data_IF_821777347393
#
_entry.id   IF_821777347393
#
_cell.length_a   1.000
_cell.length_b   1.000
_cell.length_c   1.000
_cell.angle_alpha   90.00
_cell.angle_beta   90.00
_cell.angle_gamma   90.00
#
_symmetry.space_group_name_H-M   'P 1'
#
loop_
_entity.id
_entity.type
_entity.pdbx_description
1 polymer ?
#
# COMPACT_ATOMS: atom_id res chain seq x y z
N UNK A 1 -2.82 -5.46 -8.83
CA UNK A 1 -1.36 -5.93 -8.30
C UNK A 1 -1.05 -4.25 -7.94
N UNK A 2 -0.44 -3.94 -6.68
CA UNK A 2 -0.01 -3.10 -6.06
C UNK A 2 1.25 -2.52 -6.94
N UNK A 3 1.40 -1.50 -6.74
CA UNK A 3 2.79 -0.92 -7.03
C UNK A 3 3.21 0.10 -6.13
N UNK A 4 4.38 0.75 -5.81
CA UNK A 4 5.09 1.66 -4.51
C UNK A 4 5.56 2.94 -5.63
N UNK A 5 5.01 4.23 -5.59
CA UNK A 5 5.55 5.20 -6.28
C UNK A 5 6.22 6.50 -5.16
N UNK A 6 6.09 7.33 -5.55
CA UNK A 6 7.09 8.58 -4.78
C UNK A 6 6.46 9.84 -5.48
N UNK A 7 5.44 10.42 -4.37
CA UNK A 7 4.90 11.65 -4.80
C UNK A 7 5.36 12.59 -3.35
N UNK A 8 6.10 13.81 -3.97
CA UNK A 8 5.84 15.04 -3.40
C UNK A 8 7.41 14.16 -1.70
N UNK A 9 8.30 13.45 -2.59
CA UNK A 9 9.32 12.65 -1.29
C UNK A 9 8.81 11.69 -0.53
N UNK A 10 7.27 11.09 -0.70
CA UNK A 10 6.56 10.33 0.22
C UNK A 10 6.54 9.48 -0.84
N UNK A 11 6.20 8.15 -0.07
CA UNK A 11 6.14 6.51 -0.45
C UNK A 11 4.32 6.81 -1.09
N UNK A 12 3.51 6.49 -2.05
CA UNK A 12 2.11 6.04 -2.34
C UNK A 12 2.31 4.68 -2.60
N UNK A 13 1.59 4.48 -2.49
CA UNK A 13 0.60 2.64 -2.79
C UNK A 13 -0.46 3.09 -3.44
N UNK A 14 0.14 2.71 -5.02
CA UNK A 14 -1.45 2.48 -5.97
C UNK A 14 -1.61 1.02 -5.79
N UNK A 15 -3.17 0.41 -6.00
CA UNK A 15 -3.30 -0.41 -5.75
C UNK A 15 -4.79 -0.61 -6.28
N UNK A 16 -5.25 -2.05 -6.29
CA UNK A 16 -6.97 -2.31 -6.49
C UNK A 16 -7.82 -2.58 -5.83
N UNK A 17 -8.22 -1.93 -5.45
CA UNK A 17 -9.51 -3.31 -4.10
C UNK A 17 -11.31 -2.88 -4.41
N UNK A 18 -11.69 -4.05 -4.68
CA UNK A 18 -13.26 -3.80 -5.17
C UNK A 18 -13.13 -3.23 -6.54
N UNK A 19 -12.35 -3.69 -7.20
CA UNK A 19 -12.24 -3.26 -8.62
C UNK A 19 -12.17 -1.48 -8.48
N UNK A 20 -12.09 -1.16 -8.09
CA UNK A 20 -11.20 0.22 -8.15
C UNK A 20 -10.11 0.85 -7.78
N UNK A 21 -9.63 1.63 -8.49
CA UNK A 21 -8.07 1.74 -8.46
C UNK A 21 -8.07 2.74 -7.04
N UNK A 22 -7.08 2.68 -6.49
CA UNK A 22 -7.00 3.38 -5.11
C UNK A 22 -5.16 3.62 -4.79
N UNK A 23 -5.12 5.21 -4.12
CA UNK A 23 -3.88 5.27 -4.54
C UNK A 23 -3.83 5.78 -2.78
N UNK A 24 -3.05 5.37 -2.12
CA UNK A 24 -2.54 5.98 -0.60
C UNK A 24 -1.40 6.29 -0.15
N UNK A 25 -1.20 7.81 -0.22
CA UNK A 25 0.31 8.62 0.20
C UNK A 25 0.41 8.29 1.72
N UNK A 26 1.61 7.79 2.02
CA UNK A 26 1.84 7.27 3.20
C UNK A 26 2.77 8.62 3.96
N UNK A 27 2.90 8.40 5.40
CA UNK A 27 4.01 9.26 5.86
C UNK A 27 5.62 8.70 5.69
N UNK A 28 5.82 7.71 4.48
CA UNK A 28 6.87 7.08 4.92
C UNK A 28 7.56 8.32 3.69
N UNK A 29 9.18 8.45 4.21
CA UNK A 29 9.91 9.11 3.02
C UNK A 29 10.82 8.23 2.41
N UNK A 30 10.86 8.70 0.57
CA UNK A 30 11.39 7.46 -0.12
C UNK A 30 12.79 6.98 0.37
N UNK A 31 13.08 6.07 1.12
CA UNK A 31 14.14 5.28 1.21
C UNK A 31 14.38 3.91 1.10
N UNK A 32 15.89 2.97 0.56
CA UNK A 32 15.38 2.02 0.61
C UNK A 32 14.84 0.64 1.56
N UNK A 33 14.89 1.34 2.98
CA UNK A 33 14.19 0.75 4.12
C UNK A 33 12.89 0.70 4.36
N UNK A 34 12.20 1.89 3.98
CA UNK A 34 10.83 2.55 4.29
C UNK A 34 10.19 1.80 2.57
N UNK A 35 10.80 1.62 1.44
CA UNK A 35 10.44 0.69 0.87
C UNK A 35 10.43 -1.02 0.61
N UNK A 36 11.22 -1.05 1.77
CA UNK A 36 11.14 -2.87 2.38
C UNK A 36 9.94 -3.17 2.91
N UNK A 37 9.59 -2.13 3.78
CA UNK A 37 8.89 -2.02 4.97
C UNK A 37 7.23 -2.10 4.17
N UNK A 38 7.21 -1.08 2.73
CA UNK A 38 5.99 -0.94 2.42
C UNK A 38 6.12 -2.36 1.47
N UNK A 39 6.74 -2.55 1.07
CA UNK A 39 6.15 -4.01 0.23
C UNK A 39 5.93 -5.25 1.35
N UNK A 40 6.65 -5.58 2.31
CA UNK A 40 5.99 -6.34 3.13
C UNK A 40 4.38 -5.90 3.54
N UNK A 41 4.65 -5.01 3.84
CA UNK A 41 3.12 -4.37 4.11
C UNK A 41 1.82 -4.61 2.82
N UNK A 42 2.56 -4.17 1.89
CA UNK A 42 1.98 -4.91 0.89
C UNK A 42 1.33 -5.87 0.21
N UNK A 43 2.81 -6.87 0.41
CA UNK A 43 2.37 -8.41 0.62
C UNK A 43 1.33 -8.58 1.54
N UNK A 44 1.02 -8.68 2.60
CA UNK A 44 0.36 -8.73 3.86
C UNK A 44 -1.27 -8.05 3.01
N UNK A 45 -1.09 -7.17 2.35
CA UNK A 45 -2.65 -6.48 2.43
C UNK A 45 -3.19 -7.44 1.00
N UNK A 46 -2.10 -7.61 0.32
CA UNK A 46 -2.98 -8.75 -1.05
C UNK A 46 -3.25 -9.71 -0.43
N UNK A 47 -2.42 -10.60 0.49
CA UNK A 47 -3.10 -11.98 1.24
C UNK A 47 -4.15 -11.73 1.64
N UNK A 48 -4.88 -10.45 2.40
CA UNK A 48 -5.91 -10.86 2.89
C UNK A 48 -6.83 -10.05 2.22
N UNK A 49 -7.05 -9.71 1.23
CA UNK A 49 -7.90 -9.45 -0.19
C UNK A 49 -7.68 -10.47 -0.66
N UNK A 50 -7.03 -11.38 -0.98
CA UNK A 50 -6.75 -12.45 -1.30
C UNK A 50 -7.97 -13.49 -0.38
N UNK A 51 -7.93 -13.51 1.02
CA UNK A 51 -8.75 -13.77 1.74
C UNK A 51 -10.13 -13.61 2.05
N UNK A 52 -10.30 -12.25 1.46
CA UNK A 52 -11.58 -11.60 2.16
C UNK A 52 -11.62 -11.37 3.38
N UNK A 53 -10.24 -10.71 3.83
CA UNK A 53 -10.71 -10.27 5.24
C UNK A 53 -10.02 -8.57 5.57
N UNK A 54 -9.16 -8.38 4.26
CA UNK A 54 -8.65 -6.65 4.16
C UNK A 54 -9.73 -6.08 4.89
N UNK A 55 -9.12 -5.02 5.91
CA UNK A 55 -9.85 -3.61 6.06
C UNK A 55 -9.31 -2.72 5.87
N UNK A 56 -9.37 -1.79 5.15
CA UNK A 56 -8.98 -0.58 4.15
C UNK A 56 -8.73 0.57 5.71
N UNK A 57 -10.03 0.45 6.12
CA UNK A 57 -9.74 1.59 7.10
C UNK A 57 -8.65 0.85 8.45
N UNK A 58 -8.40 0.12 8.82
CA UNK A 58 -6.69 -0.68 9.72
C UNK A 58 -5.67 0.21 8.77
N UNK A 59 -5.20 -0.11 7.60
CA UNK A 59 -4.17 0.48 6.98
C UNK A 59 -4.22 2.24 6.66
N UNK A 60 -5.25 2.43 6.31
CA UNK A 60 -5.61 3.62 5.89
C UNK A 60 -6.59 4.55 6.65
N UNK A 61 -6.66 4.58 7.74
CA UNK A 61 -7.27 5.33 8.72
C UNK A 61 -8.00 6.95 8.01
#
# INVERSE_FOLDING_TARGET
MASIRTRYGKLTIDFRYLNKRCRETTAMEDTPNNRKKLEKAIERMEAEMLLGVFDYAKYFP
#
